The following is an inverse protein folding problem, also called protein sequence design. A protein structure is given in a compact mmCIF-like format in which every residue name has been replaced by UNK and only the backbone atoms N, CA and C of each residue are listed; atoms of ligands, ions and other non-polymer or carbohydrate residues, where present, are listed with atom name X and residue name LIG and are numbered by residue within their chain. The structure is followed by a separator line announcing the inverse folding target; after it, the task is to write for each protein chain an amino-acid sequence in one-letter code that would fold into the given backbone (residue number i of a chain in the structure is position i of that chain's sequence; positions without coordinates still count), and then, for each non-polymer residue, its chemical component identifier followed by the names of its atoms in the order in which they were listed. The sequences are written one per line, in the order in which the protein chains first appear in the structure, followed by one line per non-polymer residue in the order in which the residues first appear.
data_IF_835110467576
#
_entry.id   IF_835110467576
#
_cell.length_a   1.000
_cell.length_b   1.000
_cell.length_c   1.000
_cell.angle_alpha   90.00
_cell.angle_beta   90.00
_cell.angle_gamma   90.00
#
_symmetry.space_group_name_H-M   'P 1'
#
loop_
_entity.id
_entity.type
_entity.pdbx_description
1 polymer ?
#
# COMPACT_ATOMS: atom_id res chain seq x y z
N UNK A 1 2.61 -1.03 44.77
CA UNK A 1 1.07 -1.31 45.01
C UNK A 1 0.59 -1.87 43.64
N UNK A 2 -0.76 -2.70 43.72
CA UNK A 2 -1.40 -3.11 42.36
C UNK A 2 -1.05 -2.16 41.07
N UNK A 3 -1.77 -0.49 41.48
CA UNK A 3 -1.30 0.01 40.34
C UNK A 3 -0.18 0.33 39.72
N UNK A 4 1.26 0.21 40.23
CA UNK A 4 2.44 0.30 39.50
C UNK A 4 2.53 -0.86 38.51
N UNK A 5 2.18 -2.01 38.82
CA UNK A 5 2.19 -3.38 38.18
C UNK A 5 1.43 -3.35 36.88
N UNK A 6 -0.43 -2.70 37.10
CA UNK A 6 -0.79 -2.39 36.11
C UNK A 6 -0.65 -1.23 35.22
N UNK A 7 0.15 -0.29 35.32
CA UNK A 7 0.93 0.95 34.90
C UNK A 7 1.71 0.40 33.92
N UNK A 8 2.99 -0.34 34.35
CA UNK A 8 4.13 -1.28 33.45
C UNK A 8 3.52 -2.31 32.53
N UNK A 9 2.50 -2.77 33.15
CA UNK A 9 2.05 -3.79 32.03
C UNK A 9 1.49 -3.37 31.05
N UNK A 10 0.42 -1.71 31.18
CA UNK A 10 0.05 -1.24 30.02
C UNK A 10 1.01 -0.72 29.22
N UNK A 11 2.31 -0.20 29.97
CA UNK A 11 3.16 0.74 29.16
C UNK A 11 3.56 -0.32 27.71
N UNK A 12 3.98 -1.54 28.27
CA UNK A 12 4.55 -2.68 27.28
C UNK A 12 3.64 -3.41 26.59
N UNK A 13 2.54 -3.26 26.82
CA UNK A 13 1.40 -3.59 25.83
C UNK A 13 1.44 -1.93 24.58
N UNK A 14 1.24 -0.97 25.34
CA UNK A 14 1.56 0.38 24.70
C UNK A 14 2.38 0.48 23.54
N UNK A 15 3.64 0.17 24.15
CA UNK A 15 4.88 0.47 23.38
C UNK A 15 4.28 -0.94 21.98
N UNK A 16 4.08 -2.40 22.54
CA UNK A 16 4.09 -3.36 21.42
C UNK A 16 3.57 -2.73 20.40
N UNK A 17 2.14 -1.99 20.71
CA UNK A 17 0.91 -1.54 19.69
C UNK A 17 1.82 -0.21 18.88
N UNK A 18 2.88 0.34 19.71
CA UNK A 18 3.62 1.36 18.92
C UNK A 18 4.24 0.72 17.90
N UNK A 19 5.03 -0.26 18.56
CA UNK A 19 6.43 -0.65 17.59
C UNK A 19 5.46 -1.30 16.12
N UNK A 20 4.92 -1.88 16.49
CA UNK A 20 3.51 -2.66 15.70
C UNK A 20 3.23 -1.51 14.31
N UNK A 21 2.99 -0.29 15.14
CA UNK A 21 2.35 0.62 14.47
C UNK A 21 3.18 1.53 13.22
N UNK A 22 4.73 1.87 13.90
CA UNK A 22 5.79 2.03 13.35
C UNK A 22 6.31 0.88 12.16
N UNK A 23 5.97 -0.49 12.36
CA UNK A 23 6.63 -1.60 11.26
C UNK A 23 5.22 -1.60 10.15
N UNK A 24 4.27 -0.60 10.43
CA UNK A 24 3.42 -0.64 9.33
C UNK A 24 3.50 0.97 8.39
N UNK A 25 3.43 0.39 7.03
CA UNK A 25 3.69 1.64 6.14
C UNK A 25 3.27 2.80 6.64
N UNK A 26 3.81 3.90 5.79
CA UNK A 26 3.57 5.36 6.23
C UNK A 26 2.10 5.61 6.27
N UNK A 27 1.58 4.98 5.13
CA UNK A 27 0.25 5.36 4.62
C UNK A 27 -0.59 5.01 6.08
N UNK A 28 -0.45 3.57 6.51
CA UNK A 28 -0.94 3.25 8.14
C UNK A 28 -0.80 4.08 9.39
N UNK A 29 0.34 4.64 9.28
CA UNK A 29 0.97 5.15 10.71
C UNK A 29 0.36 6.57 10.37
N UNK A 30 -0.23 6.72 9.12
CA UNK A 30 -1.15 8.37 9.16
C UNK A 30 -2.48 8.42 8.69
N UNK A 31 -2.86 7.63 8.96
CA UNK A 31 -4.15 7.02 8.23
C UNK A 31 -4.53 7.54 7.47
N UNK A 32 -3.81 7.53 6.27
CA UNK A 32 -3.93 8.12 4.54
C UNK A 32 -4.93 6.86 4.08
N UNK A 33 -5.53 7.96 3.04
CA UNK A 33 -6.27 7.44 2.42
C UNK A 33 -5.73 5.96 1.40
N UNK A 34 -6.04 4.92 1.22
CA UNK A 34 -5.72 4.20 0.83
C UNK A 34 -6.21 4.03 -1.30
N UNK A 35 -5.34 3.80 -1.88
CA UNK A 35 -6.40 3.55 -3.46
C UNK A 35 -7.10 2.71 -3.39
N UNK A 36 -8.09 2.89 -4.10
CA UNK A 36 -9.43 2.04 -4.70
C UNK A 36 -8.55 0.97 -4.84
N UNK A 37 -9.23 -0.47 -5.00
CA UNK A 37 -8.41 -1.64 -5.56
C UNK A 37 -8.85 -1.94 -7.06
N UNK A 38 -9.82 -0.92 -7.65
CA UNK A 38 -9.53 -0.80 -8.99
C UNK A 38 -8.50 0.46 -9.48
N UNK A 39 -7.22 0.53 -8.81
CA UNK A 39 -5.96 0.99 -9.04
C UNK A 39 -5.22 -0.03 -9.11
N UNK A 40 -5.21 -1.00 -9.02
CA UNK A 40 -4.33 -2.27 -9.08
C UNK A 40 -4.78 -3.06 -10.12
N UNK A 41 -5.88 -2.97 -10.70
CA UNK A 41 -6.27 -3.34 -12.02
C UNK A 41 -5.88 -3.00 -12.71
N UNK A 42 -6.17 -1.25 -12.75
CA UNK A 42 -5.21 -0.37 -14.03
C UNK A 42 -3.99 -0.50 -14.05
N UNK A 43 -3.24 -0.56 -12.73
CA UNK A 43 -1.44 -0.92 -13.63
C UNK A 43 -1.57 -2.57 -13.46
N UNK A 44 -2.19 -3.05 -13.77
CA UNK A 44 -1.79 -4.75 -13.74
C UNK A 44 -2.19 -4.53 -15.36
N UNK A 45 -3.08 -3.78 -15.98
CA UNK A 45 -3.72 -3.76 -17.02
C UNK A 45 -2.63 -3.24 -18.32
N UNK A 46 -2.37 -1.62 -17.30
CA UNK A 46 -1.07 -0.76 -18.04
C UNK A 46 -0.01 -1.86 -18.26
N UNK A 47 0.37 -2.82 -17.63
CA UNK A 47 1.63 -3.39 -17.65
C UNK A 47 1.60 -4.71 -18.78
N UNK A 48 0.66 -5.04 -18.95
CA UNK A 48 -0.28 -6.49 -19.61
C UNK A 48 -0.24 -5.26 -21.17
N UNK A 49 -0.56 -4.69 -21.65
CA UNK A 49 -0.71 -3.55 -22.48
C UNK A 49 0.81 -3.27 -22.87
N UNK A 50 1.68 -2.85 -22.49
CA UNK A 50 3.17 -2.12 -22.56
C UNK A 50 3.72 -3.73 -22.71
N UNK A 51 3.43 -4.89 -22.49
CA UNK A 51 4.08 -5.96 -22.90
C UNK A 51 3.59 -6.89 -24.14
N UNK A 52 2.28 -5.84 -24.60
CA UNK A 52 2.16 -6.22 -25.79
C UNK A 52 2.53 -5.60 -26.93
N UNK A 53 3.11 -4.12 -26.70
CA UNK A 53 2.72 -3.15 -27.73
C UNK A 53 4.71 -2.86 -27.59
N UNK A 54 5.60 -3.84 -27.16
CA UNK A 54 6.86 -4.19 -27.03
C UNK A 54 7.21 -5.22 -28.75
N UNK A 55 6.56 -5.87 -29.82
CA UNK A 55 6.85 -5.63 -30.59
C UNK A 55 6.64 -4.86 -31.27
N UNK A 56 6.34 -3.62 -31.18
CA UNK A 56 7.13 -2.35 -32.01
C UNK A 56 8.06 -2.69 -33.17
N UNK A 57 8.39 -2.07 -34.46
CA UNK A 57 9.29 -2.05 -34.67
C UNK A 57 10.56 -1.15 -34.08
N UNK A 58 9.97 -0.36 -33.86
CA UNK A 58 11.04 1.03 -32.51
C UNK A 58 11.12 0.15 -31.10
N UNK A 59 12.77 0.11 -30.66
CA UNK A 59 13.24 -0.52 -29.30
C UNK A 59 12.52 0.17 -28.15
N UNK A 60 12.29 -0.27 -27.24
CA UNK A 60 12.10 0.43 -26.23
C UNK A 60 12.83 1.74 -25.32
N UNK A 61 12.68 2.19 -25.23
CA UNK A 61 13.14 3.90 -24.77
C UNK A 61 13.82 3.01 -22.97
N UNK A 62 14.92 4.05 -23.18
CA UNK A 62 15.16 3.93 -21.54
C UNK A 62 13.93 4.74 -20.58
N UNK A 63 13.61 5.20 -20.35
CA UNK A 63 12.39 6.19 -20.11
C UNK A 63 11.08 4.87 -19.79
N UNK A 64 10.74 4.31 -21.24
CA UNK A 64 9.52 3.12 -21.11
C UNK A 64 10.43 1.72 -20.01
N UNK A 65 11.53 1.54 -20.05
CA UNK A 65 12.10 0.75 -19.19
C UNK A 65 11.71 0.86 -18.04
N UNK A 66 12.18 2.54 -17.29
CA UNK A 66 11.93 2.63 -16.16
C UNK A 66 11.02 2.82 -15.72
N UNK A 67 9.74 3.18 -16.40
CA UNK A 67 8.39 3.46 -15.88
C UNK A 67 7.53 1.98 -15.65
N UNK A 68 8.25 1.11 -16.88
CA UNK A 68 7.62 -0.07 -16.48
C UNK A 68 8.38 -1.06 -14.85
N UNK A 69 9.72 -0.54 -14.83
CA UNK A 69 10.19 -1.11 -12.80
C UNK A 69 9.28 -0.57 -12.09
N UNK A 70 8.76 1.36 -12.12
CA UNK A 70 8.46 1.71 -11.31
C UNK A 70 6.95 0.89 -11.16
N UNK A 71 6.27 0.86 -12.25
CA UNK A 71 4.80 0.47 -12.07
C UNK A 71 4.70 -0.80 -11.67
N UNK A 72 5.77 -1.65 -11.93
CA UNK A 72 6.01 -3.09 -11.16
C UNK A 72 6.15 -2.84 -9.96
N UNK A 73 7.30 -2.08 -9.37
CA UNK A 73 7.54 -2.22 -8.30
C UNK A 73 6.10 -1.28 -7.24
N UNK A 74 5.48 -0.34 -7.45
CA UNK A 74 4.71 -0.07 -7.33
C UNK A 74 3.04 -1.04 -6.89
N UNK A 75 3.32 -1.69 -7.96
CA UNK A 75 2.08 -3.20 -7.83
C UNK A 75 2.21 -4.09 -6.83
N UNK A 76 3.70 -4.22 -7.05
CA UNK A 76 4.18 -5.69 -5.41
C UNK A 76 4.09 -4.37 -4.08
N UNK A 77 4.03 -3.03 -4.39
CA UNK A 77 4.15 -2.76 -2.91
C UNK A 77 3.01 -2.98 -2.28
N UNK A 78 2.40 -2.51 -3.12
CA UNK A 78 0.55 -2.06 -3.07
C UNK A 78 0.07 -3.27 -2.63
N UNK A 79 0.74 -4.78 -3.24
CA UNK A 79 -0.43 -6.12 -3.10
C UNK A 79 0.32 -6.50 -1.95
N UNK A 80 1.64 -6.19 -1.14
CA UNK A 80 2.27 -6.40 -0.14
C UNK A 80 1.34 -5.61 1.28
N UNK A 81 0.87 -4.60 1.01
CA UNK A 81 0.28 -3.26 1.57
C UNK A 81 -1.29 -4.60 2.02
N UNK A 82 -1.71 -4.74 0.86
CA UNK A 82 -3.04 -5.07 0.81
C UNK A 82 -3.19 -6.06 1.62
N UNK A 83 -2.39 -7.31 1.44
CA UNK A 83 -2.28 -8.56 1.83
C UNK A 83 -1.62 -8.32 3.39
N UNK A 84 -0.93 -7.64 3.53
CA UNK A 84 -0.42 -7.42 5.42
C UNK A 84 -1.45 -7.02 6.07
N UNK A 85 -2.22 -6.13 5.05
CA UNK A 85 -3.26 -5.01 6.26
C UNK A 85 -4.51 -5.24 5.25
N UNK A 86 -5.02 -5.77 5.24
CA UNK A 86 -6.67 -6.04 4.35
C UNK A 86 -7.66 -4.73 4.64
N UNK A 87 -7.86 -4.14 4.05
CA UNK A 87 -9.31 -3.38 3.76
C UNK A 87 -10.46 -3.91 4.55
N UNK A 88 -11.25 -3.10 5.31
CA UNK A 88 -12.71 -3.82 5.62
C UNK A 88 -13.57 -2.82 4.86
N UNK A 89 -14.05 -3.81 4.35
CA UNK A 89 -15.05 -3.31 2.85
C UNK A 89 -15.68 -2.06 3.37
N UNK A 90 -15.92 -1.47 4.84
CA UNK A 90 -16.68 -0.27 5.29
C UNK A 90 -15.48 1.18 4.69
N UNK A 91 -14.50 1.00 4.52
CA UNK A 91 -13.27 1.77 3.92
C UNK A 91 -13.26 2.08 2.90
N UNK A 92 -13.69 1.58 1.61
CA UNK A 92 -13.98 1.55 0.31
C UNK A 92 -14.79 2.68 -0.01
N UNK A 93 -15.89 3.52 0.80
CA UNK A 93 -16.95 4.04 0.72
C UNK A 93 -16.70 5.16 1.13
N UNK A 94 -15.63 5.56 1.61
CA UNK A 94 -15.88 6.90 2.46
C UNK A 94 -14.79 8.17 1.76
N UNK A 95 -14.51 7.32 -0.04
CA UNK A 95 -13.38 8.45 -0.47
C UNK A 95 -14.10 8.72 -1.79
N UNK A 96 -15.48 8.72 -1.80
CA UNK A 96 -16.38 9.86 -2.88
C UNK A 96 -16.86 11.04 -2.59
N UNK A 97 -16.73 11.86 -1.16
CA UNK A 97 -17.14 12.40 -0.72
C UNK A 97 -16.44 13.60 0.57
N UNK A 98 -16.18 14.45 -0.92
CA UNK A 98 -15.88 16.29 -0.31
C UNK A 98 -15.38 17.06 -1.44
N UNK A 99 -15.99 17.74 -2.02
CA UNK A 99 -15.84 18.94 -2.97
C UNK A 99 -14.48 19.04 -3.55
#
# INVERSE_FOLDING_TARGET
DMSDRIAREKAEEEARQQALLRKRSRVLQRDLPRPPAASLELIRNSLLSANRDKSSVVPPSPVDDADEMVRKGLLQLLEHDNAKYPLDEKAEKKKGAKN
#
